data_IF_258301522428
#
_entry.id   IF_258301522428
#
_cell.length_a   1.000
_cell.length_b   1.000
_cell.length_c   1.000
_cell.angle_alpha   90.00
_cell.angle_beta   90.00
_cell.angle_gamma   90.00
#
_symmetry.space_group_name_H-M   'P 1'
#
loop_
_entity.id
_entity.type
_entity.pdbx_description
1 polymer ?
#
# COMPACT_ATOMS: atom_id res chain seq x y z
N UNK A 1 6.78 21.42 10.23
CA UNK A 1 7.41 21.87 10.92
C UNK A 1 8.89 20.99 11.18
N UNK A 2 9.38 19.86 10.77
CA UNK A 2 10.77 19.20 10.48
C UNK A 2 11.81 20.02 9.76
N UNK A 3 10.91 20.82 8.52
CA UNK A 3 11.65 21.96 7.90
C UNK A 3 12.32 23.06 8.41
N UNK A 4 11.43 23.63 9.61
CA UNK A 4 11.79 24.22 10.48
C UNK A 4 12.83 24.77 11.54
N UNK A 5 12.75 23.12 12.14
CA UNK A 5 13.56 22.49 13.22
C UNK A 5 15.05 22.03 12.64
N UNK A 6 14.89 21.23 11.45
CA UNK A 6 16.12 20.61 10.98
C UNK A 6 15.83 20.66 9.06
N UNK A 7 16.44 21.67 8.46
CA UNK A 7 16.39 22.01 7.18
C UNK A 7 16.53 20.59 6.36
N UNK A 8 17.33 19.70 6.59
CA UNK A 8 18.42 18.78 5.55
C UNK A 8 16.85 17.70 6.05
N UNK A 9 16.87 17.52 7.16
CA UNK A 9 16.29 16.30 7.60
C UNK A 9 14.74 16.54 6.51
N UNK A 10 14.03 17.68 6.76
CA UNK A 10 13.21 17.99 6.18
C UNK A 10 12.78 18.08 4.77
N UNK A 11 14.13 18.27 3.99
CA UNK A 11 14.21 18.09 2.55
C UNK A 11 14.24 16.56 2.17
N UNK A 12 14.73 15.66 2.98
CA UNK A 12 15.03 14.58 2.78
C UNK A 12 13.24 13.43 2.99
N UNK A 13 12.64 14.39 3.89
CA UNK A 13 11.68 13.63 4.30
C UNK A 13 10.18 13.74 3.30
N UNK A 14 10.82 15.10 2.63
CA UNK A 14 9.48 16.05 1.30
C UNK A 14 10.01 14.68 -0.05
N UNK A 15 11.47 14.91 0.22
CA UNK A 15 11.90 13.93 -1.25
C UNK A 15 11.12 12.68 -0.86
N UNK A 16 11.04 12.18 -0.02
CA UNK A 16 10.70 10.69 0.13
C UNK A 16 9.24 10.39 0.24
N UNK A 17 8.48 11.41 0.82
CA UNK A 17 7.43 11.63 0.53
C UNK A 17 6.94 11.93 -1.40
N UNK A 18 7.45 12.83 -1.81
CA UNK A 18 7.40 12.78 -3.45
C UNK A 18 7.51 11.53 -3.95
N UNK A 19 8.79 10.46 -3.51
CA UNK A 19 8.94 9.30 -4.13
C UNK A 19 7.95 8.48 -4.27
N UNK A 20 7.62 8.43 -3.09
CA UNK A 20 5.97 7.64 -2.48
C UNK A 20 5.00 7.58 -3.48
N UNK A 21 4.39 9.02 -3.27
CA UNK A 21 3.89 10.07 -4.17
C UNK A 21 3.85 9.71 -6.03
N UNK A 22 5.27 9.24 -6.08
CA UNK A 22 5.39 9.12 -7.78
C UNK A 22 4.83 7.49 -7.99
N UNK A 23 5.56 6.53 -6.87
CA UNK A 23 5.34 4.67 -6.68
C UNK A 23 3.70 4.68 -6.89
N UNK A 24 3.28 5.57 -5.62
CA UNK A 24 1.47 4.98 -5.63
C UNK A 24 0.93 5.19 -6.85
N UNK A 25 0.81 5.51 -8.01
CA UNK A 25 -0.20 5.37 -9.22
C UNK A 25 0.36 3.72 -9.55
N UNK A 26 1.13 3.45 -9.57
CA UNK A 26 1.86 2.35 -10.17
C UNK A 26 1.85 1.30 -9.40
N UNK A 27 1.84 1.27 -7.85
CA UNK A 27 1.48 0.33 -7.04
C UNK A 27 0.35 -0.05 -7.09
N UNK A 28 -0.53 1.10 -6.86
CA UNK A 28 -2.03 1.04 -7.59
C UNK A 28 -2.81 0.17 -8.28
N UNK A 29 -2.21 0.27 -9.54
CA UNK A 29 -2.74 -0.24 -10.79
C UNK A 29 -2.19 -1.53 -10.54
N UNK A 30 -1.00 -1.88 -10.44
CA UNK A 30 -0.60 -3.73 -10.32
C UNK A 30 -1.52 -4.19 -9.19
N UNK A 31 -2.02 -3.46 -8.15
CA UNK A 31 -2.81 -4.34 -7.05
C UNK A 31 -4.13 -4.54 -7.67
N UNK A 32 -4.81 -3.75 -8.37
CA UNK A 32 -5.96 -3.30 -8.41
C UNK A 32 -6.43 -4.71 -9.74
N UNK A 33 -5.39 -4.81 -10.87
CA UNK A 33 -5.15 -5.89 -11.51
C UNK A 33 -5.52 -7.35 -10.39
N UNK A 34 -4.42 -7.33 -9.89
CA UNK A 34 -4.29 -8.78 -8.93
C UNK A 34 -5.62 -9.14 -8.51
N UNK A 35 -6.68 -7.78 -7.42
CA UNK A 35 -7.67 -7.88 -6.83
C UNK A 35 -8.97 -8.79 -7.67
N UNK A 36 -8.74 -7.70 -9.17
CA UNK A 36 -9.62 -8.08 -10.02
C UNK A 36 -9.53 -9.64 -10.69
N UNK A 37 -8.26 -10.21 -10.45
CA UNK A 37 -8.51 -11.58 -10.85
C UNK A 37 -8.81 -12.57 -10.49
N UNK A 38 -8.42 -12.21 -8.74
CA UNK A 38 -9.08 -12.68 -7.82
C UNK A 38 -10.40 -13.06 -7.82
N UNK A 39 -10.96 -11.83 -7.40
CA UNK A 39 -12.18 -11.46 -7.49
C UNK A 39 -13.45 -12.17 -8.50
N UNK A 40 -12.70 -12.39 -9.58
CA UNK A 40 -13.12 -12.77 -10.92
C UNK A 40 -13.07 -14.49 -11.24
N UNK A 41 -11.98 -14.90 -10.38
CA UNK A 41 -11.92 -16.34 -9.92
C UNK A 41 -12.49 -16.56 -8.75
N UNK A 42 -12.94 -15.82 -7.95
CA UNK A 42 -14.19 -16.40 -6.93
C UNK A 42 -15.94 -16.02 -7.43
N UNK A 43 -15.87 -15.55 -8.30
CA UNK A 43 -17.01 -15.72 -8.66
C UNK A 43 -17.19 -16.80 -9.80
N UNK A 44 -16.61 -17.62 -10.99
CA UNK A 44 -16.10 -19.02 -11.01
C UNK A 44 -16.45 -20.12 -10.13
N UNK A 45 -16.51 -19.80 -9.19
CA UNK A 45 -15.96 -21.16 -7.89
C UNK A 45 -17.77 -21.42 -7.99
N UNK A 46 -18.53 -20.76 -7.85
CA UNK A 46 -20.17 -21.08 -7.87
C UNK A 46 -20.80 -22.50 -9.27
N UNK A 47 -19.95 -21.78 -10.12
CA UNK A 47 -19.82 -22.89 -11.53
C UNK A 47 -19.32 -23.81 -11.31
N UNK A 48 -18.04 -24.21 -10.91
CA UNK A 48 -17.04 -25.06 -10.68
C UNK A 48 -17.40 -25.89 -9.87
N UNK A 49 -18.06 -25.68 -8.72
CA UNK A 49 -18.61 -26.77 -7.56
C UNK A 49 -19.92 -27.48 -8.20
N UNK A 50 -21.02 -26.77 -9.07
CA UNK A 50 -21.77 -27.27 -9.27
C UNK A 50 -21.29 -28.62 -10.74
N UNK A 51 -20.31 -28.42 -11.50
CA UNK A 51 -20.21 -29.16 -12.13
C UNK A 51 -19.29 -30.98 -11.68
N UNK A 52 -18.86 -30.47 -10.35
CA UNK A 52 -18.48 -31.75 -9.52
C UNK A 52 -16.67 -32.25 -10.18
N UNK A 53 -16.26 -31.60 -11.18
CA UNK A 53 -15.07 -32.34 -11.61
C UNK A 53 -13.87 -31.92 -10.31
N UNK A 54 -13.51 -32.84 -9.80
CA UNK A 54 -12.22 -33.04 -8.57
C UNK A 54 -10.97 -32.07 -9.41
N UNK A 55 -10.37 -32.61 -10.41
CA UNK A 55 -9.29 -32.12 -11.56
C UNK A 55 -9.18 -30.93 -11.33
N UNK A 56 -10.54 -30.03 -12.14
CA UNK A 56 -10.72 -28.97 -12.26
C UNK A 56 -10.47 -28.02 -11.12
N UNK A 57 -11.52 -28.09 -10.14
CA UNK A 57 -11.35 -27.53 -8.11
C UNK A 57 -9.91 -27.73 -7.99
N UNK A 58 -9.26 -28.85 -7.81
CA UNK A 58 -7.58 -28.77 -7.59
C UNK A 58 -6.66 -27.63 -8.48
N UNK A 59 -7.44 -27.60 -9.46
CA UNK A 59 -6.43 -25.99 -10.54
C UNK A 59 -7.20 -25.10 -9.79
N UNK A 60 -8.41 -24.85 -9.92
CA UNK A 60 -8.77 -23.49 -9.77
C UNK A 60 -8.64 -22.87 -8.38
N UNK A 61 -8.74 -24.29 -7.31
CA UNK A 61 -7.64 -23.37 -5.74
C UNK A 61 -6.53 -22.98 -5.64
N UNK A 62 -5.53 -23.88 -6.65
CA UNK A 62 -3.91 -23.67 -6.75
C UNK A 62 -4.22 -22.02 -7.22
N UNK A 63 -4.97 -21.99 -8.32
CA UNK A 63 -4.88 -20.44 -9.14
C UNK A 63 -5.32 -19.05 -7.57
N UNK A 64 -5.77 -19.66 -7.09
CA UNK A 64 -6.25 -18.44 -6.25
C UNK A 64 -5.34 -18.86 -4.90
N UNK A 65 -5.31 -19.80 -4.40
CA UNK A 65 -3.62 -19.98 -3.55
C UNK A 65 -2.69 -18.84 -4.13
N UNK A 66 -2.52 -18.88 -5.34
CA UNK A 66 -1.36 -18.50 -6.03
C UNK A 66 -1.49 -16.67 -5.94
N UNK A 67 -2.50 -16.59 -6.63
CA UNK A 67 -3.25 -15.32 -6.46
C UNK A 67 -2.68 -14.39 -4.59
N UNK A 68 -3.55 -15.18 -3.71
CA UNK A 68 -3.13 -14.56 -2.12
C UNK A 68 -2.13 -14.37 -1.97
N UNK A 69 -1.10 -15.31 -2.58
CA UNK A 69 0.06 -15.64 -2.07
C UNK A 69 0.88 -14.25 -2.88
N UNK A 70 0.39 -13.93 -4.27
CA UNK A 70 1.15 -12.77 -4.60
C UNK A 70 0.79 -11.30 -4.09
N UNK A 71 -0.43 -11.35 -3.77
CA UNK A 71 -1.10 -10.23 -3.26
C UNK A 71 -0.44 -9.75 -2.25
N UNK A 72 -0.53 -10.96 -0.80
CA UNK A 72 0.73 -10.82 0.49
C UNK A 72 1.59 -10.24 -0.03
N UNK A 73 2.76 -10.86 -0.49
CA UNK A 73 3.90 -10.82 -0.73
C UNK A 73 4.32 -9.18 -1.33
N UNK A 74 3.63 -8.83 -2.31
CA UNK A 74 3.19 -7.64 -2.39
C UNK A 74 3.25 -6.41 -1.40
N UNK A 75 2.01 -6.85 -0.86
CA UNK A 75 1.38 -5.88 0.77
C UNK A 75 3.26 -5.78 1.57
N UNK A 76 3.75 -7.04 1.76
CA UNK A 76 5.00 -7.35 2.49
C UNK A 76 6.42 -6.22 2.22
N UNK A 77 6.32 -6.41 0.55
CA UNK A 77 6.86 -5.25 0.15
C UNK A 77 6.92 -4.08 0.28
N UNK A 78 5.52 -3.53 -0.19
CA UNK A 78 4.74 -2.48 0.13
C UNK A 78 5.40 -1.94 1.59
N UNK A 79 5.38 -2.41 3.00
CA UNK A 79 5.42 -2.26 4.25
C UNK A 79 7.15 -2.33 4.25
N UNK A 80 7.98 -3.08 3.40
CA UNK A 80 9.59 -3.48 3.97
C UNK A 80 10.18 -2.10 3.21
N UNK A 81 9.34 -1.36 2.31
CA UNK A 81 9.74 -0.09 1.04
C UNK A 81 9.97 0.98 2.17
N UNK A 82 8.36 1.11 3.09
CA UNK A 82 7.87 1.96 3.94
C UNK A 82 9.06 2.00 5.03
N UNK A 83 9.70 0.80 5.87
CA UNK A 83 10.25 0.33 6.87
C UNK A 83 11.73 1.03 6.40
N UNK A 84 12.09 0.45 5.07
CA UNK A 84 13.70 1.03 4.65
C UNK A 84 13.74 2.58 4.45
N UNK A 85 12.56 3.01 3.88
CA UNK A 85 12.69 5.02 3.81
C UNK A 85 13.06 5.48 4.82
N UNK A 86 11.96 4.79 6.19
CA UNK A 86 12.24 5.17 8.04
C UNK A 86 13.36 4.56 8.21
N UNK A 87 14.26 3.77 8.26
CA UNK A 87 15.08 3.33 8.41
C UNK A 87 16.40 4.55 8.37
N UNK A 88 16.19 4.67 6.67
CA UNK A 88 17.14 5.87 6.20
C UNK A 88 17.14 7.36 6.90
N UNK A 89 15.50 8.22 6.53
CA UNK A 89 15.50 8.76 7.52
C UNK A 89 15.65 9.01 9.04
N UNK A 90 15.56 7.88 9.53
CA UNK A 90 15.95 8.32 11.24
C UNK A 90 17.63 8.37 11.15
N UNK A 91 18.19 7.30 10.72
CA UNK A 91 19.24 7.21 10.67
C UNK A 91 20.49 8.40 10.00
N UNK A 92 19.44 9.32 9.20
CA UNK A 92 19.88 10.06 8.55
C UNK A 92 19.98 11.29 9.62
N UNK A 93 18.96 11.72 10.09
CA UNK A 93 18.52 12.57 11.31
C UNK A 93 19.53 12.19 12.27
N UNK A 94 19.49 11.46 12.96
CA UNK A 94 20.55 11.22 14.19
C UNK A 94 21.94 11.64 13.67
N UNK A 95 22.48 11.26 13.01
CA UNK A 95 23.55 11.54 12.13
C UNK A 95 23.82 13.00 12.02
N UNK A 96 22.58 13.58 11.53
CA UNK A 96 23.14 15.18 10.81
C UNK A 96 22.79 15.97 12.89
N UNK A 97 21.95 15.23 13.70
CA UNK A 97 21.93 15.79 14.81
C UNK A 97 23.15 15.63 15.57
N UNK A 98 24.17 14.81 15.62
CA UNK A 98 25.11 14.20 15.83
C UNK A 98 26.23 15.08 15.86
N UNK A 99 26.30 15.48 14.83
CA UNK A 99 27.26 16.36 13.21
C UNK A 99 27.01 17.98 13.79
N UNK A 100 26.13 18.18 14.57
CA UNK A 100 25.54 19.92 14.69
C UNK A 100 25.42 19.79 15.99
N UNK A 101 25.75 18.94 17.02
CA UNK A 101 26.23 18.98 18.13
C UNK A 101 24.99 19.13 19.37
N UNK A 102 23.75 18.28 19.07
CA UNK A 102 22.40 17.66 19.15
C UNK A 102 21.78 19.15 20.19
N UNK A 103 22.25 20.08 20.07
CA UNK A 103 21.60 20.99 20.68
C UNK A 103 20.85 20.92 21.73
N UNK A 104 19.68 21.18 22.28
CA UNK A 104 18.99 21.24 23.43
C UNK A 104 18.22 19.73 23.69
N UNK A 105 17.57 18.57 24.89
CA UNK A 105 17.32 18.07 24.93
C UNK A 105 15.73 17.69 24.22
N UNK A 106 15.50 19.21 24.64
CA UNK A 106 13.70 18.87 23.84
C UNK A 106 13.57 19.24 22.35
N UNK A 107 15.05 20.16 21.71
CA UNK A 107 15.13 19.79 20.39
C UNK A 107 15.12 18.42 19.87
N UNK A 108 15.86 17.95 20.51
CA UNK A 108 16.09 16.03 20.08
C UNK A 108 14.48 15.48 20.44
N UNK A 109 13.82 15.85 21.41
CA UNK A 109 12.44 15.44 21.97
C UNK A 109 11.57 15.77 20.45
N UNK A 110 11.57 16.97 20.00
CA UNK A 110 10.99 17.61 18.88
C UNK A 110 11.15 16.71 17.49
N UNK A 111 12.68 16.81 16.94
CA UNK A 111 12.77 16.12 16.16
C UNK A 111 12.21 14.74 16.11
N UNK A 112 12.49 14.19 16.68
CA UNK A 112 11.96 12.46 17.47
C UNK A 112 10.56 12.22 17.13
N UNK A 113 9.53 12.98 18.03
CA UNK A 113 8.10 12.85 18.09
C UNK A 113 7.52 13.45 16.07
N UNK A 114 8.42 14.49 15.87
CA UNK A 114 7.89 14.57 14.34
C UNK A 114 8.31 13.44 13.00
N UNK A 115 9.44 12.71 13.01
CA UNK A 115 9.97 11.78 12.44
C UNK A 115 8.86 10.75 12.95
N UNK A 116 8.74 10.47 13.92
CA UNK A 116 7.54 9.32 14.35
C UNK A 116 6.00 9.47 13.65
N UNK A 117 6.01 10.71 13.86
CA UNK A 117 4.63 11.16 13.42
C UNK A 117 4.33 10.56 11.85
N UNK A 118 5.40 11.34 10.91
CA UNK A 118 5.47 11.25 10.01
C UNK A 118 5.34 9.77 9.11
N UNK A 119 6.60 8.89 10.60
CA UNK A 119 6.46 7.13 9.95
C UNK A 119 5.38 6.83 10.05
N UNK A 120 4.34 7.05 11.22
CA UNK A 120 3.34 6.63 11.35
C UNK A 120 2.39 7.31 10.03
N UNK A 121 2.30 7.88 9.66
CA UNK A 121 1.38 8.28 8.55
C UNK A 121 1.74 7.96 7.34
N UNK A 122 2.97 7.15 6.93
CA UNK A 122 3.58 6.82 5.57
C UNK A 122 3.20 5.24 5.66
N UNK A 123 3.51 4.18 7.09
CA UNK A 123 2.71 3.20 7.39
C UNK A 123 1.52 2.50 7.46
N UNK A 124 0.62 3.70 7.56
CA UNK A 124 -0.75 3.57 5.92
C UNK A 124 -0.98 3.87 5.08
N UNK A 125 -0.06 3.84 4.32
CA UNK A 125 -0.37 4.06 3.06
C UNK A 125 -0.20 2.75 2.17
N UNK A 126 0.12 2.12 2.40
CA UNK A 126 0.05 0.46 2.03
C UNK A 126 -1.31 -0.30 1.89
N UNK A 127 -1.98 0.27 3.13
CA UNK A 127 -3.31 0.22 3.66
C UNK A 127 -4.50 0.70 2.95
N UNK A 128 -4.19 1.91 2.47
CA UNK A 128 -4.79 2.48 2.11
C UNK A 128 -4.98 2.64 0.77
N UNK A 129 -3.83 2.30 -0.24
CA UNK A 129 -3.86 1.55 -1.51
C UNK A 129 -4.61 0.54 -1.74
N UNK A 130 -4.64 0.03 -0.73
CA UNK A 130 -5.75 -2.16 -1.33
C UNK A 130 -6.98 -1.47 -0.58
N UNK A 131 -7.24 -0.42 0.50
CA UNK A 131 -8.92 -0.25 0.44
C UNK A 131 -9.52 0.63 -0.62
N UNK A 132 -8.58 1.25 -1.28
CA UNK A 132 -8.94 2.63 -2.43
C UNK A 132 -9.46 1.08 -3.96
N UNK A 133 -8.61 0.32 -3.70
CA UNK A 133 -8.44 -0.91 -5.13
C UNK A 133 -9.77 -1.38 -4.99
N UNK A 134 -10.36 -2.19 -3.52
CA UNK A 134 -11.55 -2.79 -3.34
C UNK A 134 -12.36 -1.69 -3.51
N UNK A 135 -12.69 -0.70 -3.25
CA UNK A 135 -13.67 -0.12 -3.17
C UNK A 135 -13.93 0.40 -4.65
N UNK A 136 -12.66 0.63 -5.32
CA UNK A 136 -13.08 0.86 -7.03
C UNK A 136 -13.07 -0.18 -7.65
N UNK A 137 -12.76 -1.60 -7.66
CA UNK A 137 -13.66 -2.86 -7.89
C UNK A 137 -15.13 -3.03 -7.35
N UNK A 138 -15.60 -2.94 -6.56
CA UNK A 138 -16.94 -2.67 -6.10
C UNK A 138 -17.93 -1.82 -6.91
N UNK A 139 -17.54 -0.49 -6.67
CA UNK A 139 -17.77 0.85 -7.38
C UNK A 139 -17.95 0.62 -8.94
N UNK A 140 -17.37 0.13 -9.86
CA UNK A 140 -17.32 -0.22 -10.84
C UNK A 140 -18.50 -1.77 -11.29
N UNK A 141 -18.45 -2.95 -10.04
CA UNK A 141 -19.58 -3.94 -10.38
C UNK A 141 -20.55 -3.04 -10.36
N UNK A 142 -20.99 -2.16 -9.36
CA UNK A 142 -22.47 -1.63 -9.00
C UNK A 142 -23.27 -1.06 -10.06
N UNK A 143 -21.92 0.04 -11.02
CA UNK A 143 -22.18 1.22 -11.90
C UNK A 143 -22.72 0.30 -13.57
N UNK A 144 -21.79 -1.39 -13.66
CA UNK A 144 -21.81 -2.08 -14.36
C UNK A 144 -23.59 -2.79 -14.30
N UNK A 145 -23.88 -3.03 -12.92
CA UNK A 145 -25.54 -3.60 -12.96
C UNK A 145 -26.45 -2.71 -13.14
N UNK A 146 -26.15 -1.55 -12.80
CA UNK A 146 -27.46 -0.64 -13.43
C UNK A 146 -27.71 -0.08 -14.57
N UNK A 147 -26.35 0.06 -15.38
CA UNK A 147 -26.48 0.24 -16.51
C UNK A 147 -26.98 -1.10 -17.46
N UNK A 148 -26.77 -2.60 -17.02
CA UNK A 148 -27.77 -3.29 -17.47
C UNK A 148 -29.41 -3.67 -17.14
N UNK A 149 -29.49 -2.83 -16.12
CA UNK A 149 -30.84 -3.01 -15.63
C UNK A 149 -31.31 -1.68 -16.30
N UNK A 150 -31.03 -0.80 -17.08
CA UNK A 150 -31.38 0.44 -17.60
C UNK A 150 -31.10 0.16 -19.20
N UNK A 151 -30.76 -1.13 -19.53
CA UNK A 151 -30.27 -1.11 -21.07
C UNK A 151 -31.70 -2.18 -21.41
N UNK A 152 -32.32 -3.23 -20.38
CA UNK A 152 -33.44 -4.49 -20.27
C UNK A 152 -34.75 -3.92 -20.22
N UNK A 153 -35.00 -2.12 -19.99
CA UNK A 153 -35.90 -2.02 -20.25
C UNK A 153 -36.41 -0.68 -21.62
#
# INVERSE_FOLDING_TARGET
MLLVLEFWVGVLAVCILALFLWLLPRFAAISENLYFRLNNSLERDNHFIRKGDRRQLYRHYGLVARLRVLISNREAFGYLCVGVAMGILFGFAFVMMTLKGYGSVGHVYSVSTYLWMFAMSLDDVPRLVEQYSNLKDIGQRIGGSERNIKAGT
#
